data_IF_282885520617
#
_entry.id   IF_282885520617
#
_cell.length_a   1.000
_cell.length_b   1.000
_cell.length_c   1.000
_cell.angle_alpha   90.00
_cell.angle_beta   90.00
_cell.angle_gamma   90.00
#
_symmetry.space_group_name_H-M   'P 1'
#
loop_
_entity.id
_entity.type
_entity.pdbx_description
1 polymer ?
#
# COMPACT_ATOMS: atom_id res chain seq x y z
N UNK A 1 30.54 18.81 -2.19
CA UNK A 1 29.65 18.64 -3.22
C UNK A 1 29.30 18.01 -4.41
N UNK A 2 28.20 17.84 -4.46
CA UNK A 2 27.89 16.72 -5.56
C UNK A 2 28.05 17.14 -6.78
N UNK A 3 28.26 16.89 -7.56
CA UNK A 3 28.63 17.40 -9.19
C UNK A 3 26.99 16.98 -9.80
N UNK A 4 26.40 18.09 -10.65
CA UNK A 4 24.67 18.23 -11.41
C UNK A 4 25.07 16.64 -11.82
N UNK A 5 25.98 16.13 -12.38
CA UNK A 5 26.12 14.79 -13.29
C UNK A 5 25.92 13.68 -12.35
N UNK A 6 26.48 13.80 -10.86
CA UNK A 6 26.36 12.67 -9.79
C UNK A 6 25.06 12.80 -8.92
N UNK A 7 24.35 13.77 -9.05
CA UNK A 7 23.00 14.23 -8.97
C UNK A 7 22.23 13.48 -10.04
N UNK A 8 21.80 13.48 -11.16
CA UNK A 8 21.35 13.35 -12.23
C UNK A 8 21.34 11.50 -12.32
N UNK A 9 22.38 11.21 -12.57
CA UNK A 9 23.15 9.99 -12.34
C UNK A 9 22.22 8.78 -11.32
N UNK A 10 22.10 9.54 -10.37
CA UNK A 10 21.59 8.95 -9.07
C UNK A 10 20.15 9.26 -8.90
N UNK A 11 19.38 9.54 -9.37
CA UNK A 11 18.23 10.03 -9.70
C UNK A 11 17.95 9.10 -10.51
N UNK A 12 18.42 9.06 -12.09
CA UNK A 12 18.05 8.16 -12.68
C UNK A 12 18.20 6.28 -12.72
N UNK A 13 18.97 6.39 -11.80
CA UNK A 13 19.08 5.13 -10.96
C UNK A 13 18.08 4.45 -9.87
N UNK A 14 17.85 5.22 -9.40
CA UNK A 14 16.80 5.28 -8.18
C UNK A 14 15.66 4.96 -8.93
N UNK A 15 14.96 5.74 -9.89
CA UNK A 15 13.75 5.54 -10.73
C UNK A 15 13.77 4.29 -11.21
N UNK A 16 14.88 4.54 -11.68
CA UNK A 16 15.11 2.62 -12.57
C UNK A 16 15.22 1.20 -11.81
N UNK A 17 15.78 1.72 -10.53
CA UNK A 17 15.69 0.61 -9.80
C UNK A 17 14.18 0.13 -9.24
N UNK A 18 13.52 1.33 -9.28
CA UNK A 18 12.10 1.35 -8.69
C UNK A 18 10.87 0.47 -10.21
N UNK A 19 11.12 1.55 -10.93
CA UNK A 19 10.52 0.89 -12.29
C UNK A 19 10.50 -0.38 -12.78
N UNK A 20 11.84 -0.62 -12.49
CA UNK A 20 12.34 -2.44 -12.61
C UNK A 20 11.72 -3.38 -11.87
N UNK A 21 11.72 -3.04 -10.36
CA UNK A 21 11.42 -3.96 -9.62
C UNK A 21 9.96 -3.90 -9.81
N UNK A 22 8.95 -2.76 -9.74
CA UNK A 22 7.34 -2.46 -10.20
C UNK A 22 7.41 -3.45 -11.67
N UNK A 23 8.02 -3.45 -12.73
CA UNK A 23 7.72 -4.17 -13.84
C UNK A 23 8.56 -5.67 -13.59
N UNK A 24 9.18 -5.85 -12.75
CA UNK A 24 9.44 -7.61 -12.88
C UNK A 24 8.38 -8.40 -12.27
N UNK A 25 7.95 -7.58 -11.03
CA UNK A 25 6.64 -7.54 -10.24
C UNK A 25 5.09 -7.77 -10.64
N UNK A 26 5.16 -7.31 -11.72
CA UNK A 26 3.58 -6.96 -12.27
C UNK A 26 4.18 -8.13 -13.51
N UNK A 27 5.25 -8.80 -14.37
CA UNK A 27 5.74 -10.19 -15.10
C UNK A 27 5.35 -11.29 -14.28
N UNK A 28 5.50 -11.76 -12.89
CA UNK A 28 5.19 -12.41 -12.27
C UNK A 28 3.89 -12.26 -11.98
N UNK A 29 2.92 -11.21 -12.01
CA UNK A 29 1.61 -11.38 -11.73
C UNK A 29 0.88 -12.09 -12.76
N UNK A 30 1.39 -12.01 -14.37
CA UNK A 30 1.14 -12.34 -15.18
C UNK A 30 1.32 -13.78 -15.22
N UNK A 31 2.71 -14.50 -14.77
CA UNK A 31 2.42 -15.65 -14.82
C UNK A 31 2.26 -16.81 -13.54
N UNK A 32 2.02 -15.50 -12.87
CA UNK A 32 1.26 -16.38 -11.54
C UNK A 32 -0.14 -16.26 -11.23
N UNK A 33 -0.73 -15.36 -12.03
CA UNK A 33 -2.38 -14.46 -11.56
C UNK A 33 -3.28 -15.27 -10.88
N UNK A 34 -3.47 -16.44 -10.62
CA UNK A 34 -4.40 -17.32 -9.45
C UNK A 34 -3.45 -16.97 -7.74
N UNK A 35 -2.42 -17.04 -8.00
CA UNK A 35 -1.72 -16.55 -6.35
C UNK A 35 -1.17 -15.25 -6.23
N UNK A 36 -0.60 -14.37 -7.44
CA UNK A 36 -0.19 -12.84 -7.07
C UNK A 36 -1.17 -11.91 -7.49
N UNK A 37 -1.86 -12.18 -8.34
CA UNK A 37 -3.22 -10.93 -8.58
C UNK A 37 -4.21 -11.35 -7.47
N UNK A 38 -5.25 -10.08 -7.07
CA UNK A 38 -6.51 -9.75 -6.64
C UNK A 38 -7.67 -10.19 -7.17
N UNK A 39 -8.27 -10.80 -7.34
CA UNK A 39 -9.25 -11.35 -7.79
C UNK A 39 -10.52 -10.07 -8.91
N UNK A 40 -10.61 -9.61 -7.69
CA UNK A 40 -11.54 -8.16 -7.83
C UNK A 40 -10.67 -7.60 -8.73
N UNK A 41 -9.12 -7.12 -8.61
CA UNK A 41 -8.73 -6.08 -9.65
C UNK A 41 -8.22 -6.35 -11.18
N UNK A 42 -8.50 -8.17 -11.28
CA UNK A 42 -8.23 -8.43 -12.51
C UNK A 42 -9.78 -8.30 -13.47
N UNK A 43 -10.75 -8.35 -12.63
CA UNK A 43 -12.20 -7.84 -13.03
C UNK A 43 -12.35 -6.16 -13.55
N UNK A 44 -11.25 -5.42 -13.51
CA UNK A 44 -11.50 -3.58 -13.47
C UNK A 44 -10.31 -3.61 -14.21
N UNK A 45 -9.28 -4.48 -14.65
CA UNK A 45 -8.08 -3.69 -15.40
C UNK A 45 -8.01 -4.29 -16.55
N UNK A 46 -8.61 -3.69 -17.72
CA UNK A 46 -8.39 -3.96 -18.80
C UNK A 46 -6.77 -4.06 -19.62
N UNK A 47 -6.95 -5.77 -20.28
CA UNK A 47 -5.35 -6.45 -20.03
C UNK A 47 -4.22 -5.51 -21.05
N UNK A 48 -5.07 -4.83 -22.18
CA UNK A 48 -4.34 -4.61 -23.11
C UNK A 48 -3.44 -2.77 -22.25
N UNK A 49 -3.74 -2.19 -21.25
CA UNK A 49 -3.92 -1.19 -20.64
C UNK A 49 -2.42 -1.37 -19.97
N UNK A 50 -2.64 -3.22 -18.99
CA UNK A 50 -1.55 -3.68 -18.41
C UNK A 50 -0.60 -4.00 -18.82
N UNK A 51 -0.91 -4.63 -20.06
CA UNK A 51 0.41 -4.79 -21.18
C UNK A 51 0.99 -3.68 -21.45
N UNK A 52 0.44 -2.77 -21.89
CA UNK A 52 1.03 -1.73 -22.52
C UNK A 52 2.06 -1.05 -21.41
N UNK A 53 1.50 -0.67 -19.88
CA UNK A 53 2.11 -0.10 -18.86
C UNK A 53 3.75 -0.78 -18.50
N UNK A 54 3.66 -2.19 -18.66
CA UNK A 54 4.51 -3.31 -18.37
C UNK A 54 5.74 -2.95 -18.96
N UNK A 55 5.38 -3.09 -20.92
CA UNK A 55 6.04 -2.56 -21.52
C UNK A 55 6.84 -1.19 -21.70
N UNK A 56 6.10 -0.19 -21.45
CA UNK A 56 6.23 1.08 -21.38
C UNK A 56 7.35 1.35 -19.77
N UNK A 57 7.04 0.64 -19.16
CA UNK A 57 7.92 0.90 -17.75
C UNK A 57 8.80 -0.21 -17.98
N UNK A 58 9.08 -1.14 -18.37
CA UNK A 58 10.04 -2.02 -18.78
C UNK A 58 11.56 -1.00 -19.54
N UNK A 59 10.65 -0.63 -20.45
CA UNK A 59 11.72 0.33 -21.47
C UNK A 59 12.37 1.32 -21.08
N UNK A 60 11.28 2.12 -20.32
CA UNK A 60 12.08 2.97 -19.39
C UNK A 60 12.65 3.03 -17.97
N UNK A 61 12.33 1.77 -17.52
CA UNK A 61 13.62 1.41 -16.15
C UNK A 61 15.27 1.01 -17.10
N UNK A 62 14.90 0.47 -18.02
CA UNK A 62 16.23 -0.14 -18.86
C UNK A 62 17.17 1.37 -19.20
N UNK A 63 15.92 1.71 -20.13
CA UNK A 63 17.10 3.36 -20.54
C UNK A 63 18.14 4.16 -19.52
N UNK A 64 17.08 4.80 -17.92
CA UNK A 64 17.54 5.38 -17.02
C UNK A 64 18.50 4.31 -16.52
N UNK A 65 18.58 2.69 -16.42
CA UNK A 65 19.08 1.97 -15.80
C UNK A 65 20.58 2.26 -16.37
N UNK A 66 20.75 2.25 -17.96
CA UNK A 66 22.22 2.50 -18.59
C UNK A 66 22.47 3.60 -18.54
N UNK A 67 21.96 5.18 -18.23
CA UNK A 67 22.32 6.21 -18.26
C UNK A 67 22.70 5.92 -16.94
N UNK A 68 22.13 5.33 -16.10
CA UNK A 68 22.92 5.73 -14.52
C UNK A 68 23.75 4.77 -14.24
N UNK A 69 24.52 4.14 -15.17
CA UNK A 69 25.68 2.95 -15.14
C UNK A 69 27.03 3.88 -15.78
N UNK A 70 26.41 4.80 -16.92
CA UNK A 70 27.71 5.75 -17.71
C UNK A 70 27.91 6.88 -16.45
N UNK A 71 26.56 7.41 -15.88
CA UNK A 71 26.79 8.88 -14.90
C UNK A 71 27.54 8.19 -13.66
N UNK A 72 27.13 7.12 -12.77
CA UNK A 72 28.02 7.06 -11.61
C UNK A 72 29.10 6.01 -11.32
N UNK A 73 30.08 6.10 -11.14
CA UNK A 73 30.77 5.43 -10.30
C UNK A 73 30.68 3.68 -9.87
N UNK A 74 29.60 4.21 -8.83
CA UNK A 74 28.70 3.33 -8.21
C UNK A 74 28.00 2.65 -8.95
N UNK A 75 27.55 1.58 -9.68
CA UNK A 75 26.69 1.09 -10.73
C UNK A 75 25.32 0.34 -9.87
N UNK A 76 25.69 0.07 -8.75
CA UNK A 76 24.60 -0.62 -8.35
C UNK A 76 23.25 -0.93 -8.26
N UNK A 77 22.85 0.35 -8.58
CA UNK A 77 21.20 0.59 -8.78
C UNK A 77 20.72 0.85 -9.85
N UNK A 78 21.92 1.38 -11.03
CA UNK A 78 21.61 1.22 -12.39
C UNK A 78 21.04 -0.08 -13.15
N UNK A 79 22.50 -1.00 -12.29
CA UNK A 79 22.54 -2.80 -12.67
C UNK A 79 21.38 -3.33 -12.05
N UNK A 80 20.93 -2.95 -11.08
CA UNK A 80 19.83 -3.49 -10.43
C UNK A 80 18.35 -3.15 -11.44
N UNK A 81 17.79 -2.39 -11.49
CA UNK A 81 17.02 -1.44 -12.94
C UNK A 81 17.05 -2.04 -13.69
N UNK A 82 18.30 -1.93 -14.64
CA UNK A 82 18.22 -2.57 -15.92
C UNK A 82 18.09 -4.58 -15.91
N UNK A 83 18.85 -4.58 -14.78
CA UNK A 83 18.86 -6.19 -14.75
C UNK A 83 17.97 -6.54 -14.78
N UNK A 84 16.56 -6.07 -13.72
CA UNK A 84 15.19 -6.17 -13.53
C UNK A 84 14.61 -6.47 -14.49
N UNK A 85 14.58 -5.09 -15.88
CA UNK A 85 14.11 -5.02 -16.81
C UNK A 85 14.70 -5.77 -17.50
N UNK A 86 15.58 -6.46 -18.04
CA UNK A 86 15.93 -7.12 -18.92
C UNK A 86 15.67 -9.00 -18.59
N UNK A 87 15.71 -9.33 -17.15
CA UNK A 87 15.10 -10.32 -16.85
C UNK A 87 13.38 -10.48 -17.14
N UNK A 88 13.19 -9.66 -16.54
CA UNK A 88 11.59 -9.61 -17.13
C UNK A 88 11.15 -9.82 -18.13
N UNK A 89 12.16 -9.00 -19.22
CA UNK A 89 11.96 -9.65 -20.91
C UNK A 89 12.36 -10.85 -21.11
N UNK A 90 12.64 -11.15 -20.86
CA UNK A 90 13.97 -12.58 -20.94
C UNK A 90 12.60 -13.45 -20.18
N UNK A 91 12.05 -13.17 -19.59
CA UNK A 91 10.53 -13.91 -18.92
C UNK A 91 9.39 -13.94 -19.87
N UNK A 92 9.36 -12.84 -20.84
CA UNK A 92 8.29 -12.66 -21.91
C UNK A 92 7.72 -11.43 -21.66
N UNK A 93 8.15 -10.31 -21.06
CA UNK A 93 7.49 -9.19 -20.65
C UNK A 93 5.76 -9.13 -20.73
N UNK A 94 5.68 -8.13 -21.39
CA UNK A 94 4.49 -7.77 -21.90
C UNK A 94 3.83 -8.63 -22.23
N UNK A 95 4.56 -9.98 -23.08
CA UNK A 95 3.57 -11.03 -23.68
C UNK A 95 3.30 -12.19 -23.15
N UNK A 96 3.86 -12.03 -21.59
CA UNK A 96 3.20 -13.71 -20.85
C UNK A 96 1.73 -13.89 -21.02
N UNK A 97 1.55 -15.18 -21.47
CA UNK A 97 -0.02 -15.78 -21.78
C UNK A 97 -0.21 -15.71 -20.32
N UNK A 98 -1.95 -15.18 -20.47
CA UNK A 98 -2.51 -15.83 -18.95
C UNK A 98 -3.71 -16.33 -19.57
N UNK A 99 -3.71 -17.61 -18.79
CA UNK A 99 -4.67 -18.67 -19.15
C UNK A 99 -6.22 -17.98 -18.20
N UNK A 100 -6.93 -18.26 -19.45
CA UNK A 100 -8.47 -17.83 -19.50
C UNK A 100 -9.41 -18.62 -18.95
N UNK A 101 -10.22 -18.98 -18.26
CA UNK A 101 -10.49 -18.38 -17.23
C UNK A 101 -9.20 -18.74 -16.03
N UNK A 102 -9.22 -17.26 -15.20
CA UNK A 102 -7.93 -17.63 -14.04
C UNK A 102 -9.19 -17.80 -12.90
N UNK A 103 -8.70 -19.17 -12.29
CA UNK A 103 -9.34 -19.43 -11.40
C UNK A 103 -9.25 -18.26 -9.90
N UNK A 104 -10.50 -18.71 -9.11
CA UNK A 104 -10.41 -17.64 -7.97
C UNK A 104 -9.89 -18.72 -6.79
N UNK A 105 -8.59 -18.26 -5.97
CA UNK A 105 -8.08 -19.13 -4.74
C UNK A 105 -7.71 -18.16 -4.16
N UNK A 106 -7.07 -18.49 -2.74
CA UNK A 106 -5.85 -17.72 -2.03
C UNK A 106 -5.03 -16.84 -2.68
N UNK A 107 -4.82 -16.08 -2.29
CA UNK A 107 -3.56 -15.44 -3.24
C UNK A 107 -2.68 -14.04 -2.34
N UNK A 108 -2.01 -13.83 -2.71
CA UNK A 108 -0.94 -13.14 -2.22
C UNK A 108 -0.97 -11.77 -3.16
N UNK A 109 -1.39 -10.67 -2.69
CA UNK A 109 -2.04 -9.43 -2.93
C UNK A 109 -0.57 -8.29 -3.84
N UNK A 110 0.66 -9.34 -4.45
CA UNK A 110 1.64 -8.71 -4.68
C UNK A 110 1.02 -7.11 -5.85
N UNK A 111 0.41 -7.72 -6.78
CA UNK A 111 -0.29 -6.59 -7.90
C UNK A 111 -0.80 -5.37 -6.96
N UNK A 112 -1.25 -5.94 -5.61
CA UNK A 112 -2.04 -5.10 -4.62
C UNK A 112 -0.65 -4.00 -3.84
N UNK A 113 0.07 -4.57 -3.49
CA UNK A 113 1.07 -3.98 -3.00
C UNK A 113 2.17 -3.21 -3.79
N UNK A 114 2.38 -3.82 -5.13
CA UNK A 114 2.74 -3.08 -6.15
C UNK A 114 2.33 -1.57 -7.12
N UNK A 115 0.89 -1.52 -6.91
CA UNK A 115 0.13 -0.41 -6.93
C UNK A 115 0.32 0.42 -5.87
N UNK A 116 -0.02 -0.07 -4.68
CA UNK A 116 0.05 1.25 -3.52
C UNK A 116 1.28 1.64 -3.23
N UNK A 117 2.07 0.66 -3.44
CA UNK A 117 3.80 1.57 -3.37
C UNK A 117 4.80 2.46 -4.37
N UNK A 118 3.73 1.91 -5.91
CA UNK A 118 3.89 3.14 -6.42
C UNK A 118 3.04 4.39 -6.66
N UNK A 119 1.54 4.09 -6.08
CA UNK A 119 1.22 5.46 -6.10
C UNK A 119 0.94 6.16 -4.66
N UNK A 120 1.56 5.63 -3.84
CA UNK A 120 1.77 6.32 -2.75
C UNK A 120 3.02 7.25 -2.47
N UNK A 121 3.88 6.31 -3.30
CA UNK A 121 5.75 7.30 -3.45
C UNK A 121 5.49 8.04 -4.57
N UNK A 122 4.61 8.03 -5.71
CA UNK A 122 4.85 8.64 -6.67
C UNK A 122 3.63 10.28 -6.33
N UNK A 123 2.58 10.03 -5.21
CA UNK A 123 2.07 10.79 -4.46
C UNK A 123 3.24 12.07 -3.49
N UNK A 124 3.72 11.10 -2.27
CA UNK A 124 3.79 11.37 -1.39
C UNK A 124 5.89 12.15 -1.14
N UNK A 125 6.07 11.05 -1.95
CA UNK A 125 7.41 11.69 -2.30
C UNK A 125 7.78 13.33 -2.98
N UNK A 126 7.32 13.83 -4.02
CA UNK A 126 6.82 15.04 -4.40
C UNK A 126 6.13 15.94 -3.21
N UNK A 127 5.41 15.53 -2.57
CA UNK A 127 4.99 16.02 -1.17
C UNK A 127 5.88 16.52 -0.26
N UNK A 128 6.73 15.60 0.21
CA UNK A 128 7.61 16.24 1.02
C UNK A 128 8.63 16.57 0.27
N UNK A 129 9.21 16.08 -0.68
CA UNK A 129 10.28 17.12 -1.71
C UNK A 129 9.88 18.56 -1.48
N UNK A 130 8.38 19.23 -1.40
CA UNK A 130 8.06 19.96 -1.96
C UNK A 130 7.90 21.13 -0.84
N UNK A 131 7.07 20.81 0.12
CA UNK A 131 6.55 20.76 1.70
C UNK A 131 7.13 20.61 2.56
N UNK A 132 8.60 19.86 2.42
CA UNK A 132 8.56 19.23 3.69
C UNK A 132 9.34 20.20 4.78
N UNK A 133 8.74 19.89 6.06
CA UNK A 133 9.70 21.02 7.46
C UNK A 133 10.39 20.29 7.57
N UNK A 134 11.21 18.89 7.27
CA UNK A 134 12.22 18.91 7.66
C UNK A 134 13.13 18.57 6.58
N UNK A 135 13.39 19.99 5.68
CA UNK A 135 14.39 20.04 4.40
C UNK A 135 15.21 19.37 4.51
N UNK A 136 16.09 19.02 5.44
CA UNK A 136 17.86 18.36 5.42
C UNK A 136 17.57 16.90 5.40
N UNK A 137 15.83 16.33 5.50
CA UNK A 137 15.80 15.27 5.77
C UNK A 137 15.88 14.31 4.08
N UNK A 138 17.08 13.64 4.22
CA UNK A 138 17.10 12.74 3.16
C UNK A 138 16.10 11.79 2.64
N UNK A 139 15.62 11.59 1.41
CA UNK A 139 14.11 10.58 0.84
C UNK A 139 14.22 9.03 1.27
N UNK A 140 15.58 8.40 1.52
CA UNK A 140 15.89 7.17 1.85
C UNK A 140 16.92 7.43 3.41
N UNK A 141 15.70 7.89 4.31
CA UNK A 141 16.19 8.33 5.57
C UNK A 141 16.91 7.19 6.76
N UNK A 142 17.65 6.88 7.53
CA UNK A 142 17.70 5.94 8.37
C UNK A 142 16.13 4.86 8.71
N UNK A 143 16.42 3.27 8.69
CA UNK A 143 16.01 2.19 9.04
C UNK A 143 14.21 2.55 7.84
N UNK A 144 14.34 3.43 6.58
CA UNK A 144 13.44 2.91 5.32
C UNK A 144 12.98 1.70 5.23
N UNK A 145 14.26 0.88 5.20
CA UNK A 145 14.19 -0.32 4.53
C UNK A 145 12.86 -1.32 5.77
N UNK A 146 13.02 -0.85 6.83
CA UNK A 146 12.40 -1.68 7.96
C UNK A 146 10.89 -1.12 7.92
N UNK A 147 10.94 -0.13 7.59
CA UNK A 147 9.21 0.33 6.98
C UNK A 147 8.63 -0.03 5.97
N UNK A 148 9.53 -0.39 5.04
CA UNK A 148 9.18 -0.74 3.49
C UNK A 148 9.10 -2.58 3.98
N UNK A 149 9.54 -2.71 5.10
CA UNK A 149 9.19 -4.28 5.29
C UNK A 149 8.03 -4.54 5.89
N UNK A 150 7.78 -3.63 6.60
CA UNK A 150 6.47 -3.67 7.54
C UNK A 150 5.38 -3.25 6.81
N UNK A 151 5.40 -2.26 5.64
CA UNK A 151 4.58 -1.95 4.59
C UNK A 151 4.31 -2.79 3.55
N UNK A 152 5.22 -4.17 3.41
CA UNK A 152 5.30 -5.26 2.03
C UNK A 152 4.26 -5.87 2.88
N UNK A 153 5.03 -6.69 4.44
CA UNK A 153 4.24 -7.92 5.14
C UNK A 153 2.56 -7.28 5.33
N UNK A 154 2.43 -5.99 5.45
CA UNK A 154 0.87 -5.50 5.70
C UNK A 154 0.35 -5.40 4.49
N UNK A 155 0.65 -5.22 2.96
CA UNK A 155 0.09 -5.38 1.88
C UNK A 155 -0.01 -6.49 1.43
N UNK A 156 1.23 -7.63 1.31
CA UNK A 156 0.83 -8.90 0.89
C UNK A 156 0.26 -10.18 1.68
N UNK A 157 -0.26 -9.56 3.06
CA UNK A 157 -1.11 -9.97 4.04
C UNK A 157 -2.44 -9.46 3.93
N UNK A 158 -2.89 -9.02 2.89
CA UNK A 158 -3.92 -8.05 2.88
C UNK A 158 -5.42 -8.94 2.99
N UNK A 159 -5.46 -10.37 2.17
CA UNK A 159 -6.38 -11.17 3.08
C UNK A 159 -6.64 -11.87 3.88
N UNK A 160 -5.51 -11.93 4.58
CA UNK A 160 -5.56 -12.47 6.13
C UNK A 160 -5.58 -11.66 7.10
N UNK A 161 -5.71 -10.39 6.79
CA UNK A 161 -5.71 -8.99 7.64
C UNK A 161 -7.34 -8.72 7.42
N UNK A 162 -7.93 -8.90 6.49
CA UNK A 162 -8.95 -8.34 5.37
C UNK A 162 -10.30 -9.89 6.42
N UNK A 163 -9.55 -10.76 6.44
CA UNK A 163 -10.34 -12.16 7.03
C UNK A 163 -10.43 -11.79 8.84
N UNK A 164 -9.18 -11.81 8.86
CA UNK A 164 -8.97 -11.40 10.64
C UNK A 164 -9.81 -10.18 11.15
N UNK A 165 -10.15 -9.31 10.41
CA UNK A 165 -10.94 -7.89 10.58
C UNK A 165 -12.67 -8.16 10.16
N UNK A 166 -13.14 -8.95 9.46
CA UNK A 166 -14.53 -9.12 9.12
C UNK A 166 -15.02 -10.62 9.84
N UNK A 167 -14.26 -11.40 9.72
CA UNK A 167 -14.46 -12.04 10.13
C UNK A 167 -15.25 -12.72 11.36
N UNK A 168 -14.35 -12.04 12.08
CA UNK A 168 -14.74 -11.91 14.01
C UNK A 168 -15.97 -11.25 14.27
N UNK A 169 -15.93 -9.83 13.78
CA UNK A 169 -17.53 -9.54 13.25
C UNK A 169 -18.79 -9.65 13.24
N UNK A 170 -18.94 -10.42 11.92
CA UNK A 170 -19.97 -11.43 11.84
C UNK A 170 -20.27 -12.66 12.92
N UNK A 171 -18.97 -13.10 13.29
CA UNK A 171 -19.36 -14.57 14.08
C UNK A 171 -19.72 -14.03 15.45
N UNK A 172 -19.06 -12.81 16.13
CA UNK A 172 -18.98 -12.62 17.49
C UNK A 172 -20.09 -11.23 17.55
N UNK A 173 -20.39 -10.89 16.77
CA UNK A 173 -21.25 -9.35 16.94
C UNK A 173 -22.56 -9.85 15.93
N UNK A 174 -22.98 -10.82 15.39
CA UNK A 174 -24.41 -10.92 15.03
C UNK A 174 -25.53 -11.11 15.99
N UNK A 175 -25.54 -11.12 16.65
CA UNK A 175 -26.94 -10.50 18.04
C UNK A 175 -26.71 -9.79 18.04
N UNK A 176 -25.91 -8.43 17.89
CA UNK A 176 -26.00 -6.70 17.94
C UNK A 176 -27.22 -6.28 16.83
N UNK A 177 -27.19 -6.98 15.79
CA UNK A 177 -27.08 -6.80 14.40
C UNK A 177 -28.61 -6.56 14.48
N UNK A 178 -29.50 -5.44 14.61
CA UNK A 178 -30.32 -5.35 14.28
C UNK A 178 -31.36 -4.67 13.00
N UNK A 179 -32.18 -5.58 12.00
CA UNK A 179 -32.01 -5.58 10.53
C UNK A 179 -32.48 -4.80 10.01
N UNK A 180 -34.37 -3.76 11.03
CA UNK A 180 -34.40 -2.52 10.82
C UNK A 180 -33.94 -1.15 10.64
N UNK A 181 -32.63 -1.35 11.67
CA UNK A 181 -31.42 -0.73 11.76
C UNK A 181 -30.91 -0.39 10.37
N UNK A 182 -30.36 -1.76 10.43
CA UNK A 182 -29.22 -1.42 9.39
C UNK A 182 -30.33 -1.06 8.03
N UNK A 183 -31.41 -1.78 7.75
CA UNK A 183 -32.23 -1.04 6.46
C UNK A 183 -32.00 0.21 6.49
N UNK A 184 -32.71 1.06 7.42
CA UNK A 184 -32.73 2.60 8.01
C UNK A 184 -31.40 3.43 7.28
N UNK A 185 -30.23 2.40 8.01
CA UNK A 185 -29.09 2.92 7.48
C UNK A 185 -28.61 2.96 6.29
N UNK A 186 -28.50 1.58 5.65
CA UNK A 186 -28.71 1.84 4.67
C UNK A 186 -29.52 2.61 3.45
N UNK A 187 -30.33 2.78 3.75
CA UNK A 187 -31.72 3.79 2.93
C UNK A 187 -31.26 5.21 3.07
N UNK A 188 -30.19 5.60 4.06
CA UNK A 188 -29.71 7.11 3.91
C UNK A 188 -28.56 6.97 2.44
N UNK A 189 -29.11 8.67 2.27
CA UNK A 189 -28.05 9.06 0.87
C UNK A 189 -26.63 8.84 1.65
N UNK A 190 -25.99 8.74 0.44
CA UNK A 190 -24.36 8.27 0.61
C UNK A 190 -23.19 8.85 1.13
N UNK A 191 -23.77 10.07 1.15
CA UNK A 191 -22.67 10.98 1.52
C UNK A 191 -23.48 11.67 3.30
N UNK A 192 -24.55 11.38 3.71
CA UNK A 192 -24.79 10.88 5.17
C UNK A 192 -24.09 9.65 5.86
N UNK A 193 -24.09 8.70 5.31
CA UNK A 193 -23.51 7.53 5.62
C UNK A 193 -21.93 7.54 5.63
N UNK A 194 -21.11 8.85 4.66
CA UNK A 194 -19.98 8.83 4.86
C UNK A 194 -19.68 9.63 6.10
N UNK A 195 -20.21 10.32 6.35
CA UNK A 195 -20.19 11.47 7.60
C UNK A 195 -20.26 10.56 8.85
N UNK A 196 -21.27 10.14 9.02
CA UNK A 196 -21.46 8.92 9.81
C UNK A 196 -20.73 7.45 10.29
N UNK A 197 -20.12 7.30 8.93
CA UNK A 197 -18.71 6.31 9.29
C UNK A 197 -17.60 7.07 9.32
N UNK A 198 -17.47 8.14 8.90
CA UNK A 198 -16.10 8.77 9.41
C UNK A 198 -16.21 9.04 11.02
N UNK A 199 -17.32 9.53 11.50
CA UNK A 199 -17.49 10.38 13.18
C UNK A 199 -17.02 8.37 13.94
N UNK A 200 -18.11 7.13 13.09
CA UNK A 200 -18.22 6.29 14.35
C UNK A 200 -16.76 5.35 13.86
N UNK A 201 -16.07 5.48 13.25
CA UNK A 201 -15.12 4.65 12.64
C UNK A 201 -13.30 5.61 13.75
N UNK A 202 -14.23 6.74 13.11
CA UNK A 202 -12.83 7.87 14.29
C UNK A 202 -12.86 7.73 15.84
N UNK A 203 -13.73 7.77 16.22
CA UNK A 203 -13.83 7.69 17.70
C UNK A 203 -13.43 6.27 17.89
N UNK A 204 -13.96 5.18 17.64
CA UNK A 204 -13.46 4.01 17.93
C UNK A 204 -11.76 3.50 17.75
N UNK A 205 -11.74 4.36 16.46
CA UNK A 205 -9.84 4.18 15.99
C UNK A 205 -9.29 5.29 17.21
N UNK A 206 -9.98 6.25 17.60
CA UNK A 206 -8.99 6.91 18.81
C UNK A 206 -9.23 6.13 20.10
N UNK A 207 -10.40 5.61 20.58
CA UNK A 207 -10.70 4.59 21.80
C UNK A 207 -9.56 3.34 21.74
N UNK A 208 -10.06 2.43 20.47
CA UNK A 208 -8.54 1.84 20.60
C UNK A 208 -7.09 1.96 20.35
N UNK A 209 -6.76 3.42 20.04
CA UNK A 209 -5.29 3.75 20.20
C UNK A 209 -5.24 4.53 21.68
N UNK A 210 -6.32 4.56 22.03
CA UNK A 210 -6.01 5.04 23.61
C UNK A 210 -5.57 4.00 24.56
N UNK A 211 -6.61 2.84 24.25
CA UNK A 211 -6.64 1.58 24.97
C UNK A 211 -4.92 0.57 24.47
N UNK A 212 -4.38 1.10 23.29
CA UNK A 212 -2.75 0.64 22.71
C UNK A 212 -1.95 1.24 23.78
N UNK A 213 -2.10 2.64 24.40
CA UNK A 213 -1.33 3.51 25.15
C UNK A 213 -1.39 3.00 26.84
N UNK A 214 -2.74 2.50 27.03
CA UNK A 214 -3.15 2.67 28.39
C UNK A 214 -2.73 1.05 28.93
N UNK A 215 -2.85 0.00 28.25
CA UNK A 215 -2.66 -1.84 28.40
C UNK A 215 -1.96 -1.65 28.38
N UNK A 216 -0.74 -2.02 29.20
CA UNK A 216 0.90 -2.33 29.03
C UNK A 216 1.15 -3.69 28.29
N UNK A 217 0.26 -4.70 27.93
CA UNK A 217 0.17 -5.95 26.68
C UNK A 217 -0.14 -5.56 25.56
N UNK A 218 -1.02 -4.22 25.36
CA UNK A 218 -1.30 -3.77 23.64
C UNK A 218 0.04 -2.81 23.47
N UNK A 219 0.30 -2.00 24.26
CA UNK A 219 1.49 -1.59 24.07
C UNK A 219 2.96 -1.93 23.74
N UNK A 220 3.45 -3.44 24.02
CA UNK A 220 4.28 -3.82 23.47
C UNK A 220 4.07 -3.89 21.82
N UNK A 221 2.86 -4.31 21.06
CA UNK A 221 2.59 -4.26 19.47
C UNK A 221 2.82 -2.82 19.37
N UNK A 222 2.14 -1.69 19.81
CA UNK A 222 2.34 -0.40 19.29
C UNK A 222 3.31 0.58 19.22
N UNK A 223 4.20 -0.28 20.43
CA UNK A 223 5.48 0.48 20.68
C UNK A 223 6.41 0.22 19.28
N UNK A 224 5.88 -0.86 18.69
CA UNK A 224 6.55 -0.91 17.23
C UNK A 224 6.19 0.27 16.19
N UNK A 225 5.02 0.87 16.39
CA UNK A 225 4.56 1.99 15.28
C UNK A 225 5.17 3.79 16.04
N UNK A 226 5.84 3.38 17.38
CA UNK A 226 5.91 4.62 18.07
C UNK A 226 7.57 4.37 18.06
N UNK A 227 7.76 3.64 17.07
CA UNK A 227 9.50 3.08 17.27
C UNK A 227 10.44 4.07 15.71
N UNK A 228 9.57 4.40 15.11
CA UNK A 228 10.45 5.18 13.96
C UNK A 228 10.83 6.20 14.97
N UNK A 229 12.00 7.05 14.45
CA UNK A 229 12.53 8.61 14.93
C UNK A 229 12.76 9.04 13.97
N UNK A 230 12.06 8.80 12.58
CA UNK A 230 12.41 10.23 11.61
C UNK A 230 11.09 9.89 10.98
N UNK A 231 10.02 11.13 10.49
CA UNK A 231 8.56 10.65 10.12
C UNK A 231 8.97 11.24 8.18
N UNK A 232 8.02 10.59 7.49
CA UNK A 232 7.96 10.05 6.29
C UNK A 232 6.87 9.68 5.97
N UNK A 233 6.32 9.34 4.63
CA UNK A 233 5.48 8.63 4.17
C UNK A 233 5.27 7.39 4.88
N UNK A 234 6.24 6.53 4.73
CA UNK A 234 6.66 5.47 5.03
C UNK A 234 6.64 4.97 6.46
N UNK A 235 6.75 6.33 7.42
CA UNK A 235 6.95 6.13 9.10
C UNK A 235 5.32 5.55 9.33
N UNK A 236 4.46 5.76 8.98
CA UNK A 236 2.99 5.17 9.43
C UNK A 236 3.00 3.76 9.04
N UNK A 237 3.22 3.17 8.22
CA UNK A 237 3.55 1.71 7.79
C UNK A 237 4.31 1.25 9.05
N UNK A 238 5.33 1.04 9.88
CA UNK A 238 5.78 0.62 10.85
C UNK A 238 5.12 -0.08 11.83
N UNK A 239 3.82 -1.08 11.33
CA UNK A 239 2.84 -1.34 12.21
C UNK A 239 3.18 -3.02 12.66
N UNK A 240 2.39 -3.88 13.52
CA UNK A 240 2.77 -4.91 13.79
C UNK A 240 1.33 -5.31 13.84
N UNK A 241 1.41 -6.64 13.01
CA UNK A 241 -0.04 -7.71 12.53
C UNK A 241 -0.79 -7.38 13.61
N UNK A 242 -0.62 -7.37 15.04
CA UNK A 242 -1.95 -7.35 15.85
C UNK A 242 -2.26 -6.27 16.04
N UNK A 243 -1.57 -4.68 15.89
CA UNK A 243 -2.29 -3.50 15.72
C UNK A 243 -3.13 -3.50 15.03
N UNK A 244 -3.04 -4.12 13.42
CA UNK A 244 -3.34 -3.74 12.35
C UNK A 244 -4.77 -4.58 12.41
N UNK A 245 -4.60 -5.90 12.94
CA UNK A 245 -6.02 -6.98 13.35
C UNK A 245 -6.92 -6.02 14.22
N UNK A 246 -6.18 -5.56 15.70
CA UNK A 246 -7.47 -5.10 16.56
C UNK A 246 -7.95 -3.48 16.02
N UNK A 247 -6.67 -2.77 15.41
CA UNK A 247 -7.34 -1.61 15.29
C UNK A 247 -8.45 -1.66 14.00
N UNK A 248 -7.89 -2.25 12.81
CA UNK A 248 -8.81 -2.44 11.85
C UNK A 248 -10.53 -3.12 12.29
N UNK A 249 -10.55 -4.53 12.99
CA UNK A 249 -11.06 -5.21 13.75
C UNK A 249 -12.14 -4.73 14.51
N UNK A 250 -11.94 -3.92 15.71
CA UNK A 250 -12.59 -3.28 16.33
C UNK A 250 -12.79 -1.83 15.40
N UNK A 251 -12.25 -1.23 14.47
CA UNK A 251 -13.58 -0.40 13.85
C UNK A 251 -14.20 -0.77 13.05
N UNK A 252 -14.36 -2.23 12.26
CA UNK A 252 -15.23 -2.35 11.29
C UNK A 252 -16.04 -2.81 12.37
N UNK A 253 -15.97 -3.30 13.33
CA UNK A 253 -17.43 -3.87 14.53
C UNK A 253 -18.76 -2.89 14.36
N UNK A 254 -18.69 -1.27 14.37
CA UNK A 254 -19.82 -1.08 14.64
C UNK A 254 -20.13 -1.11 13.34
N UNK A 255 -19.23 -0.47 12.57
CA UNK A 255 -19.81 -0.32 11.12
C UNK A 255 -20.29 -1.53 10.45
N UNK A 256 -20.48 -2.39 10.88
CA UNK A 256 -20.81 -4.27 10.39
C UNK A 256 -22.26 -4.21 11.02
N UNK A 257 -22.31 -3.82 12.12
CA UNK A 257 -23.63 -3.85 13.40
C UNK A 257 -24.58 -2.66 12.73
N UNK A 258 -24.00 -1.48 12.38
CA UNK A 258 -25.15 -0.44 11.51
C UNK A 258 -25.22 -0.53 10.70
N UNK A 259 -24.62 -1.39 9.55
CA UNK A 259 -24.93 -1.82 8.54
C UNK A 259 -25.12 -0.65 7.17
N UNK A 260 -23.73 -0.30 7.16
CA UNK A 260 -23.51 1.08 6.12
C UNK A 260 -23.16 0.63 4.95
N UNK A 261 -23.47 0.97 3.83
CA UNK A 261 -23.52 0.50 2.52
C UNK A 261 -21.65 0.33 2.26
N UNK A 262 -21.69 -1.03 1.45
CA UNK A 262 -20.20 -0.86 1.34
C UNK A 262 -19.24 -0.03 0.43
N UNK A 263 -20.47 0.99 -0.37
CA UNK A 263 -19.57 2.01 -0.88
C UNK A 263 -19.14 3.38 -0.07
N UNK A 264 -19.71 3.23 0.99
CA UNK A 264 -19.86 4.41 2.00
C UNK A 264 -18.08 4.22 2.74
N UNK A 265 -18.19 3.17 3.31
CA UNK A 265 -16.97 1.59 3.68
C UNK A 265 -16.06 2.41 2.75
N UNK A 266 -16.15 1.79 1.79
CA UNK A 266 -15.07 1.93 0.85
C UNK A 266 -14.39 3.33 0.88
N UNK A 267 -15.46 4.49 0.75
CA UNK A 267 -15.11 5.81 0.30
C UNK A 267 -14.71 6.13 1.52
N UNK A 268 -14.87 5.76 2.91
CA UNK A 268 -13.98 5.73 4.28
C UNK A 268 -12.60 5.27 4.17
N UNK A 269 -12.26 3.85 3.87
CA UNK A 269 -10.95 3.88 3.67
C UNK A 269 -10.14 4.51 2.69
N UNK A 270 -10.55 4.48 1.52
CA UNK A 270 -9.88 5.35 0.38
C UNK A 270 -9.41 6.90 1.42
N UNK A 271 -10.67 7.33 1.72
CA UNK A 271 -10.23 9.03 2.95
C UNK A 271 -8.83 8.66 3.96
N UNK A 272 -9.50 7.80 4.91
CA UNK A 272 -8.47 7.73 5.89
C UNK A 272 -7.16 7.11 5.41
N UNK A 273 -7.20 6.25 4.22
CA UNK A 273 -5.56 5.47 3.98
C UNK A 273 -4.71 6.49 3.22
N UNK A 274 -5.40 7.45 2.94
CA UNK A 274 -4.56 9.35 2.25
C UNK A 274 -4.30 9.77 4.00
N UNK A 275 -4.98 10.11 4.57
CA UNK A 275 -4.98 10.62 5.88
C UNK A 275 -4.26 10.34 6.38
N UNK A 276 -4.25 9.11 6.51
CA UNK A 276 -2.83 8.45 7.65
C UNK A 276 -1.95 8.29 7.01
N UNK A 277 -1.58 8.46 5.91
CA UNK A 277 -0.37 8.57 5.11
C UNK A 277 0.05 10.14 5.38
N UNK A 278 -0.43 11.13 5.10
CA UNK A 278 -0.42 12.35 4.99
C UNK A 278 0.02 13.27 6.66
N UNK A 279 -0.48 12.26 7.83
CA UNK A 279 -0.54 12.58 9.39
C UNK A 279 0.97 12.03 9.50
N UNK A 280 1.67 11.03 8.98
CA UNK A 280 2.66 10.37 9.16
C UNK A 280 3.76 11.37 8.12
N UNK A 281 3.66 11.96 7.20
CA UNK A 281 4.46 12.68 6.04
C UNK A 281 5.05 13.46 6.74
N UNK A 282 6.60 13.92 6.33
CA UNK A 282 7.49 15.00 6.30
C UNK A 282 6.39 16.07 6.05
N UNK A 283 5.53 16.70 6.44
CA UNK A 283 4.61 17.49 6.11
C UNK A 283 3.51 18.00 7.44
N UNK A 284 3.32 17.38 8.38
CA UNK A 284 2.52 17.49 9.35
C UNK A 284 3.58 17.85 10.57
#
# INVERSE_FOLDING_TARGET
MASRIGVLGWVTGVVSALLGTLAFGAVLCLWFPAVLTTPALRDVYPMEVVRTTIKVTLGVAFVLGVISIFLKRRKALGLTGAGLALLATLMGGSEVAVATPVARSNHVGLDWFLLDLFLLSAIFVPIELLFGRLREQPIFRPEWRTDLWHFGVSHLLVQLTVFLTMAPAAIFFRWAVAPELQAAVAAQPLGLQLVEVLVVADLTQYAVHRLFHQVPWLWRFHAIHHSSRQMDWLAGSRLHLVDIVVTRGLSFVPLYVLGFAPGAVFAYVLFVSFQAVLIHANVS
#
